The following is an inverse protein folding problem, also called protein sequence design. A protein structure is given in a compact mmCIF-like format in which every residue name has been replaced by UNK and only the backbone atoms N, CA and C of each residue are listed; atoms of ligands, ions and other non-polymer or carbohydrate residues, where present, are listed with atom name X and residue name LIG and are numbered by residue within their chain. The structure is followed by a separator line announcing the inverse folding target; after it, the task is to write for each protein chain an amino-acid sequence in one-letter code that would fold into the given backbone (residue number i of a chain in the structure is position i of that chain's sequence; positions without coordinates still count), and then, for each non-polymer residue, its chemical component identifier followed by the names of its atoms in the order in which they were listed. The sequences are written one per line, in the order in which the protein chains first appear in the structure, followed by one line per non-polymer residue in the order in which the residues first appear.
data_IF_446381314130
#
_entry.id   IF_446381314130
#
_cell.length_a   1.000
_cell.length_b   1.000
_cell.length_c   1.000
_cell.angle_alpha   90.00
_cell.angle_beta   90.00
_cell.angle_gamma   90.00
#
_symmetry.space_group_name_H-M   'P 1'
#
loop_
_entity.id
_entity.type
_entity.pdbx_description
1 polymer ?
#
# COMPACT_ATOMS: atom_id res chain seq x y z
N UNK A 1 24.69 -24.82 -19.88
CA UNK A 1 25.01 -24.02 -19.02
C UNK A 1 22.91 -23.67 -18.84
N UNK A 2 22.34 -24.39 -17.80
CA UNK A 2 20.89 -23.96 -17.39
C UNK A 2 20.98 -22.30 -17.21
N UNK A 3 20.22 -22.08 -17.91
CA UNK A 3 19.47 -20.55 -17.92
C UNK A 3 19.01 -19.67 -16.80
N UNK A 4 20.14 -19.27 -16.17
CA UNK A 4 19.76 -18.57 -14.52
C UNK A 4 18.41 -17.64 -15.15
N UNK A 5 17.40 -18.49 -14.78
CA UNK A 5 16.02 -18.11 -15.01
C UNK A 5 15.42 -16.56 -13.99
N UNK A 6 15.34 -15.60 -14.49
CA UNK A 6 14.53 -14.52 -13.48
C UNK A 6 13.82 -14.69 -12.37
N UNK A 7 13.80 -15.95 -12.00
CA UNK A 7 13.07 -16.64 -10.96
C UNK A 7 14.43 -16.91 -9.79
N UNK A 8 15.62 -16.60 -9.70
CA UNK A 8 16.55 -16.46 -9.21
C UNK A 8 16.90 -15.31 -8.56
N UNK A 9 16.39 -14.25 -9.54
CA UNK A 9 16.81 -12.94 -9.19
C UNK A 9 15.56 -12.63 -7.86
N UNK A 10 14.49 -13.55 -7.88
CA UNK A 10 12.92 -12.39 -7.09
C UNK A 10 13.30 -13.22 -5.41
N UNK A 11 14.32 -14.34 -5.64
CA UNK A 11 13.93 -15.16 -4.23
C UNK A 11 15.01 -14.47 -3.30
N UNK A 12 15.84 -13.51 -3.84
CA UNK A 12 16.64 -13.18 -2.55
C UNK A 12 16.74 -11.56 -2.09
N UNK A 13 15.63 -11.13 -1.99
CA UNK A 13 15.30 -9.72 -1.53
C UNK A 13 13.61 -9.36 -0.99
N UNK A 14 13.81 -9.10 -0.07
CA UNK A 14 12.82 -8.10 0.59
C UNK A 14 13.31 -6.60 0.67
N UNK A 15 12.19 -5.53 0.73
CA UNK A 15 12.79 -4.57 -0.28
C UNK A 15 12.98 -4.57 -1.48
N UNK A 16 13.16 -6.06 -1.91
CA UNK A 16 12.80 -6.03 -4.02
C UNK A 16 11.87 -6.13 -4.76
N UNK A 17 11.80 -6.18 -5.46
CA UNK A 17 10.06 -5.96 -6.66
C UNK A 17 9.43 -7.62 -6.28
N UNK A 18 8.75 -7.61 -4.98
CA UNK A 18 8.17 -7.97 -5.12
C UNK A 18 6.59 -7.84 -6.54
N UNK A 19 6.05 -9.06 -6.61
CA UNK A 19 5.33 -9.04 -8.21
C UNK A 19 4.34 -7.85 -7.38
N UNK A 20 4.01 -7.68 -6.61
CA UNK A 20 2.63 -5.96 -6.49
C UNK A 20 3.62 -4.66 -6.87
N UNK A 21 4.95 -4.98 -6.10
CA UNK A 21 5.73 -3.81 -6.28
C UNK A 21 5.91 -3.63 -8.23
N UNK A 22 6.49 -4.82 -9.13
CA UNK A 22 6.55 -4.79 -10.02
C UNK A 22 4.96 -4.18 -10.91
N UNK A 23 4.29 -4.97 -10.50
CA UNK A 23 2.96 -4.43 -11.57
C UNK A 23 2.66 -2.63 -11.33
N UNK A 24 2.47 -2.33 -9.39
CA UNK A 24 2.25 -1.19 -9.45
C UNK A 24 3.60 0.16 -10.02
N UNK A 25 4.70 -0.02 -10.02
CA UNK A 25 5.64 0.46 -11.00
C UNK A 25 5.45 0.69 -12.40
N UNK A 26 4.61 -0.17 -12.82
CA UNK A 26 4.02 -0.18 -14.18
C UNK A 26 3.24 0.78 -14.12
N UNK A 27 2.33 0.85 -13.10
CA UNK A 27 0.97 1.66 -13.16
C UNK A 27 1.72 3.09 -12.97
N UNK A 28 2.49 3.18 -12.34
CA UNK A 28 2.79 4.51 -11.56
C UNK A 28 3.74 4.97 -12.78
N UNK A 29 4.56 4.37 -13.32
CA UNK A 29 5.58 4.87 -14.58
C UNK A 29 4.74 5.38 -15.80
N UNK A 30 3.42 4.73 -15.94
CA UNK A 30 2.58 5.28 -17.41
C UNK A 30 1.77 6.67 -17.13
N UNK A 31 1.83 6.99 -16.00
CA UNK A 31 0.73 7.92 -15.93
C UNK A 31 2.02 9.44 -15.86
N UNK A 32 1.88 9.65 -16.99
CA UNK A 32 2.54 10.89 -17.11
C UNK A 32 2.29 12.15 -16.14
N UNK A 33 1.46 12.18 -15.63
CA UNK A 33 1.36 13.29 -14.81
C UNK A 33 1.91 13.28 -13.39
N UNK A 34 2.43 12.13 -12.95
CA UNK A 34 3.33 11.45 -12.34
C UNK A 34 4.82 11.79 -11.51
N UNK A 35 5.21 12.76 -10.95
CA UNK A 35 7.32 12.64 -10.84
C UNK A 35 6.97 11.38 -9.78
N UNK A 36 7.71 10.26 -9.97
CA UNK A 36 7.88 8.79 -8.84
C UNK A 36 8.76 8.85 -9.02
N UNK A 37 9.71 9.03 -7.53
CA UNK A 37 10.69 8.41 -7.43
C UNK A 37 10.81 6.70 -6.25
N UNK A 38 11.39 5.53 -6.85
CA UNK A 38 11.56 4.70 -6.34
C UNK A 38 12.77 4.30 -5.44
N UNK A 39 12.91 3.87 -4.38
CA UNK A 39 13.50 3.20 -3.28
C UNK A 39 13.76 2.20 -2.66
N UNK A 40 14.53 1.48 -3.19
CA UNK A 40 15.18 0.01 -2.82
C UNK A 40 15.54 -0.62 -1.72
N UNK A 41 15.47 -0.76 -1.13
CA UNK A 41 16.47 -1.01 0.53
C UNK A 41 17.71 -1.88 0.59
N UNK A 42 17.11 -3.07 -0.50
CA UNK A 42 17.57 -4.26 -0.53
C UNK A 42 17.57 -4.64 -2.01
N UNK A 43 18.50 -3.76 -2.71
CA UNK A 43 18.72 -3.92 -4.36
C UNK A 43 19.90 -3.51 -4.75
N UNK A 44 20.27 -3.44 -5.86
CA UNK A 44 21.82 -3.16 -6.33
C UNK A 44 22.03 -1.62 -6.33
N UNK A 45 22.80 -1.12 -5.38
CA UNK A 45 23.32 0.24 -4.74
C UNK A 45 23.65 1.20 -5.88
N UNK A 46 23.97 0.62 -6.88
CA UNK A 46 23.91 1.45 -8.12
C UNK A 46 23.20 1.87 -8.90
N UNK A 47 21.71 1.23 -8.90
CA UNK A 47 20.58 1.34 -9.24
C UNK A 47 20.21 2.92 -9.23
N UNK A 48 20.32 3.66 -8.30
CA UNK A 48 20.39 5.19 -8.50
C UNK A 48 21.07 6.39 -9.42
N UNK A 49 22.49 5.40 -9.89
CA UNK A 49 23.94 5.86 -11.06
C UNK A 49 22.93 5.85 -12.35
N UNK A 50 22.42 4.59 -12.58
CA UNK A 50 21.35 4.34 -14.16
C UNK A 50 20.36 4.54 -14.45
N UNK A 51 19.62 4.42 -13.17
CA UNK A 51 18.18 5.02 -13.64
C UNK A 51 17.68 5.94 -12.62
N UNK A 52 16.89 7.55 -13.07
CA UNK A 52 16.68 8.46 -12.39
C UNK A 52 15.85 8.71 -11.39
N UNK A 53 15.04 7.56 -12.15
CA UNK A 53 13.79 7.26 -10.98
C UNK A 53 14.28 6.63 -9.59
N UNK A 54 15.37 6.45 -9.68
CA UNK A 54 15.82 5.46 -7.98
C UNK A 54 16.19 6.83 -7.71
N UNK A 55 16.27 6.52 -6.10
CA UNK A 55 16.76 7.04 -5.25
C UNK A 55 17.91 6.44 -4.35
N UNK A 56 19.09 6.45 -4.17
CA UNK A 56 20.05 5.72 -3.03
C UNK A 56 19.45 5.79 -1.68
N UNK A 57 18.58 6.81 -1.03
CA UNK A 57 18.33 6.94 0.48
C UNK A 57 17.02 8.01 0.34
N UNK A 58 16.57 7.45 1.50
CA UNK A 58 15.40 8.23 1.83
C UNK A 58 15.90 9.94 2.03
N UNK A 59 15.48 10.62 1.73
CA UNK A 59 16.32 11.98 1.88
C UNK A 59 16.06 12.53 3.03
N UNK A 60 17.38 13.19 3.73
CA UNK A 60 17.05 13.82 4.76
C UNK A 60 16.00 14.86 5.18
N UNK A 61 15.60 14.95 6.73
CA UNK A 61 14.91 16.14 7.05
C UNK A 61 15.81 17.36 7.00
N UNK A 62 14.70 18.32 6.51
CA UNK A 62 15.04 19.87 6.31
C UNK A 62 15.60 19.96 5.02
N UNK A 63 15.45 19.48 4.08
CA UNK A 63 16.24 19.66 2.71
C UNK A 63 14.63 19.95 2.17
N UNK A 64 14.74 21.19 1.32
CA UNK A 64 13.50 22.03 0.61
C UNK A 64 12.76 20.65 -0.75
N UNK A 65 13.31 19.90 -0.84
CA UNK A 65 13.57 19.13 -2.08
C UNK A 65 12.24 17.78 -1.44
N UNK A 66 11.73 17.61 -0.48
CA UNK A 66 10.68 16.45 0.07
C UNK A 66 9.33 16.59 -0.15
N UNK A 67 8.81 17.82 -0.98
CA UNK A 67 7.66 17.65 -1.26
C UNK A 67 6.94 16.34 -2.06
N UNK A 68 6.57 15.38 -1.35
CA UNK A 68 5.65 14.33 -1.86
C UNK A 68 4.20 14.28 -1.44
N UNK A 69 3.77 14.28 -2.82
CA UNK A 69 2.12 14.13 -1.98
C UNK A 69 2.12 12.83 -1.87
N UNK A 70 2.47 11.74 -2.01
CA UNK A 70 2.37 10.15 -1.58
C UNK A 70 3.44 9.64 -1.21
N UNK A 71 3.47 9.20 -0.23
CA UNK A 71 4.64 7.90 0.16
C UNK A 71 3.84 6.93 0.20
N UNK A 72 4.10 5.97 -0.79
CA UNK A 72 4.03 4.18 -0.49
C UNK A 72 4.82 3.46 0.12
N UNK A 73 4.74 3.34 1.50
CA UNK A 73 5.65 2.02 2.10
C UNK A 73 5.42 0.62 1.52
N UNK A 74 6.27 -0.02 1.13
CA UNK A 74 6.27 -1.32 0.67
C UNK A 74 6.73 -2.46 1.89
N UNK A 75 6.89 -3.45 1.98
CA UNK A 75 7.51 -4.26 3.37
C UNK A 75 9.08 -3.92 3.60
N UNK A 76 8.98 -2.67 4.04
CA UNK A 76 10.19 -2.39 4.26
C UNK A 76 10.36 -2.44 5.92
N UNK A 77 11.58 -2.62 6.26
CA UNK A 77 11.70 -2.55 7.52
C UNK A 77 11.54 -1.18 8.78
N UNK A 78 11.18 -0.86 9.18
CA UNK A 78 10.75 0.53 9.85
C UNK A 78 12.41 1.35 10.22
N UNK A 79 13.27 0.06 11.11
CA UNK A 79 14.63 0.23 11.27
C UNK A 79 15.32 1.28 10.46
N UNK A 80 14.87 1.32 9.05
CA UNK A 80 15.36 1.95 7.69
C UNK A 80 15.21 3.14 8.14
N UNK A 81 14.25 3.59 8.20
CA UNK A 81 13.75 5.12 8.48
C UNK A 81 14.62 5.52 9.74
N UNK A 82 15.25 6.79 10.20
CA UNK A 82 15.53 7.50 11.33
C UNK A 82 13.95 8.44 11.59
N UNK A 83 13.83 8.36 12.96
CA UNK A 83 12.76 8.29 13.67
C UNK A 83 12.14 9.76 13.30
N UNK A 84 13.25 10.95 12.68
CA UNK A 84 13.07 12.01 12.46
C UNK A 84 12.36 12.41 10.89
N UNK A 85 12.41 11.36 9.97
CA UNK A 85 11.78 10.88 9.08
C UNK A 85 10.90 10.42 8.88
N UNK A 86 10.46 9.45 10.34
CA UNK A 86 9.19 8.71 9.94
C UNK A 86 8.12 10.34 10.67
N UNK A 87 8.28 10.80 11.69
CA UNK A 87 8.13 12.29 12.09
C UNK A 87 7.42 13.00 10.95
N UNK A 88 8.51 13.46 10.33
CA UNK A 88 7.95 13.93 8.86
C UNK A 88 7.34 13.86 8.43
N UNK A 89 7.52 12.24 7.64
CA UNK A 89 6.57 11.89 6.84
C UNK A 89 4.86 12.12 7.65
N UNK A 90 4.55 12.09 9.11
CA UNK A 90 3.43 11.81 9.76
C UNK A 90 2.95 13.63 9.71
N UNK A 91 3.93 14.48 9.78
CA UNK A 91 3.64 15.92 9.55
C UNK A 91 3.17 16.43 8.33
N UNK A 92 3.86 15.59 7.33
CA UNK A 92 3.79 15.84 5.85
C UNK A 92 2.23 15.78 5.36
N UNK A 93 1.54 14.30 5.94
CA UNK A 93 0.31 13.77 5.87
C UNK A 93 -0.99 14.90 6.67
N UNK A 94 -0.27 14.85 7.93
CA UNK A 94 -1.04 15.54 9.35
C UNK A 94 -1.67 16.94 9.30
N UNK A 95 -0.38 18.45 8.30
CA UNK A 95 -0.28 19.77 8.46
C UNK A 95 -0.21 19.55 6.68
N UNK A 96 0.52 19.16 5.69
CA UNK A 96 0.81 19.65 4.41
C UNK A 96 -0.26 18.81 3.53
N UNK A 97 -1.66 18.39 4.41
CA UNK A 97 -2.44 17.71 3.34
C UNK A 97 -1.82 16.41 2.39
N UNK A 98 -0.56 16.02 2.60
CA UNK A 98 -0.06 15.12 2.00
C UNK A 98 -0.77 13.13 2.40
N UNK A 99 -0.55 12.35 1.42
CA UNK A 99 -0.96 11.28 1.68
C UNK A 99 0.37 10.31 1.83
N UNK A 100 0.01 8.66 2.79
CA UNK A 100 0.64 8.25 3.03
C UNK A 100 0.04 6.60 2.48
N UNK A 101 0.73 5.36 1.84
CA UNK A 101 0.11 4.29 1.67
C UNK A 101 0.69 3.47 2.35
N UNK A 102 0.47 1.97 3.01
CA UNK A 102 1.31 1.31 3.32
C UNK A 102 0.41 -0.16 2.70
N UNK A 103 1.46 -0.92 2.01
CA UNK A 103 1.68 -2.29 1.73
C UNK A 103 1.78 -3.09 2.48
N UNK A 104 0.84 -4.14 3.28
CA UNK A 104 1.17 -5.37 3.77
C UNK A 104 2.30 -6.47 3.48
N UNK A 105 3.22 -6.69 3.75
CA UNK A 105 4.37 -7.55 3.43
C UNK A 105 4.55 -8.38 4.57
N UNK A 106 4.76 -10.05 4.26
CA UNK A 106 4.85 -11.16 5.66
C UNK A 106 6.06 -10.69 6.46
N UNK A 107 7.71 -9.63 5.69
CA UNK A 107 8.76 -9.73 6.59
C UNK A 107 8.78 -8.20 7.54
N UNK A 108 7.83 -7.08 6.92
CA UNK A 108 7.88 -5.73 8.32
C UNK A 108 7.13 -5.52 8.25
N UNK A 109 6.03 -5.02 7.08
CA UNK A 109 4.71 -4.67 7.10
C UNK A 109 3.96 -5.12 7.64
N UNK A 110 2.52 -4.37 8.20
CA UNK A 110 2.71 -2.99 9.04
C UNK A 110 3.60 -3.03 10.64
N UNK A 111 3.33 -4.69 11.22
CA UNK A 111 4.12 -4.96 12.04
C UNK A 111 5.58 -4.54 13.06
N UNK A 112 6.20 -4.01 12.05
CA UNK A 112 7.56 -3.35 12.50
C UNK A 112 7.88 -1.97 12.63
N UNK A 113 6.38 -1.46 12.49
CA UNK A 113 5.73 -0.11 12.71
C UNK A 113 5.30 -0.03 13.77
N UNK A 114 5.26 -0.58 14.89
CA UNK A 114 4.80 -1.05 16.26
C UNK A 114 5.83 0.09 16.76
N UNK A 115 5.17 1.21 17.89
CA UNK A 115 5.29 2.07 18.38
C UNK A 115 6.29 2.63 17.70
N UNK A 116 6.36 3.16 16.40
CA UNK A 116 6.58 4.35 15.70
C UNK A 116 5.75 5.37 15.20
N UNK A 117 6.38 6.23 15.15
CA UNK A 117 5.47 7.56 14.66
C UNK A 117 4.11 7.29 13.20
N UNK A 118 5.06 6.26 12.79
CA UNK A 118 3.88 5.69 11.73
C UNK A 118 2.50 5.18 11.74
N UNK A 119 3.05 4.64 13.39
CA UNK A 119 1.90 3.74 14.00
C UNK A 119 0.19 4.43 14.14
N UNK A 120 0.45 5.54 14.29
CA UNK A 120 -0.60 6.48 14.44
C UNK A 120 -1.23 6.97 13.23
N UNK A 121 -0.39 6.99 12.19
CA UNK A 121 -1.02 7.71 10.73
C UNK A 121 -1.60 5.78 10.05
N UNK A 122 -1.77 4.84 10.46
CA UNK A 122 -2.02 4.00 9.79
C UNK A 122 -3.74 3.70 10.53
N UNK A 123 -4.91 3.27 9.47
CA UNK A 123 -5.87 3.69 9.73
C UNK A 123 -6.33 1.95 10.40
N UNK A 124 -5.05 1.42 10.69
CA UNK A 124 -5.23 0.36 11.40
C UNK A 124 -4.86 -0.25 13.04
N UNK A 125 -4.87 -0.85 13.99
CA UNK A 125 -4.68 -1.14 14.99
C UNK A 125 -3.80 -2.32 14.91
N UNK A 126 -2.44 -2.09 15.47
CA UNK A 126 -1.98 -3.66 15.17
C UNK A 126 -1.98 -4.04 16.63
N UNK A 127 -2.48 -5.93 16.10
CA UNK A 127 -2.80 -6.29 17.32
C UNK A 127 -1.62 -7.99 17.71
N UNK A 128 -0.97 -8.39 16.64
CA UNK A 128 0.13 -9.28 16.93
C UNK A 128 1.17 -8.69 16.45
N UNK A 129 2.31 -9.14 16.41
CA UNK A 129 3.86 -8.93 15.95
C UNK A 129 3.95 -9.66 14.39
N UNK A 130 3.01 -10.89 14.06
CA UNK A 130 3.19 -11.99 13.09
C UNK A 130 2.23 -11.32 12.62
N UNK A 131 2.25 -12.06 10.93
CA UNK A 131 1.00 -12.46 10.39
C UNK A 131 0.70 -13.70 10.46
N UNK A 132 -0.94 -13.95 10.50
CA UNK A 132 -1.36 -15.33 11.13
C UNK A 132 -1.81 -15.33 10.02
N UNK A 133 -1.46 -16.55 10.03
CA UNK A 133 -2.87 -18.00 9.00
C UNK A 133 -4.40 -17.61 8.49
N UNK A 134 -4.73 -17.45 7.16
CA UNK A 134 -6.12 -17.27 6.74
C UNK A 134 -6.35 -18.19 6.31
N UNK A 135 -7.63 -19.15 6.69
CA UNK A 135 -8.70 -20.02 6.29
C UNK A 135 -9.05 -19.65 4.84
N UNK A 136 -8.73 -20.61 3.83
CA UNK A 136 -9.11 -20.99 2.12
C UNK A 136 -10.59 -19.88 1.90
N UNK A 137 -11.04 -20.20 3.03
CA UNK A 137 -12.68 -20.09 2.69
C UNK A 137 -13.33 -18.58 2.93
N UNK A 138 -12.27 -17.91 3.27
CA UNK A 138 -11.82 -16.73 3.56
C UNK A 138 -11.89 -15.63 2.08
N UNK A 139 -13.07 -14.86 1.74
CA UNK A 139 -12.76 -14.30 0.48
C UNK A 139 -13.11 -12.83 1.00
N UNK A 140 -11.54 -11.97 0.06
CA UNK A 140 -11.92 -10.92 0.07
C UNK A 140 -13.20 -10.02 -0.71
N UNK A 141 -14.01 -9.26 0.26
CA UNK A 141 -15.19 -8.56 -0.49
C UNK A 141 -15.11 -7.28 0.15
N UNK A 142 -15.57 -6.55 -1.40
CA UNK A 142 -15.71 -5.04 -1.09
C UNK A 142 -16.79 -4.41 -0.46
N UNK A 143 -17.06 -3.78 0.69
CA UNK A 143 -17.67 -3.02 1.30
C UNK A 143 -18.48 -2.18 0.65
N UNK A 144 -19.89 -1.57 0.82
CA UNK A 144 -20.64 -0.49 0.54
C UNK A 144 -19.87 0.35 0.23
N UNK A 145 -19.34 1.08 1.32
CA UNK A 145 -18.36 2.43 1.07
C UNK A 145 -17.32 2.08 -0.24
N UNK A 146 -16.32 0.92 0.23
CA UNK A 146 -15.62 0.98 -0.86
C UNK A 146 -16.24 0.72 -2.13
N UNK A 147 -17.36 0.44 -2.60
CA UNK A 147 -18.03 0.63 -3.88
C UNK A 147 -18.95 2.20 -3.85
N UNK A 148 -19.23 3.02 -3.36
CA UNK A 148 -19.53 4.27 -3.39
C UNK A 148 -18.08 4.98 -3.95
N UNK A 149 -17.70 5.08 -2.92
CA UNK A 149 -16.18 5.28 -2.96
C UNK A 149 -15.48 4.90 -4.46
N UNK A 150 -15.42 4.48 -5.38
CA UNK A 150 -15.07 4.16 -6.50
C UNK A 150 -14.39 2.91 -6.45
N UNK A 151 -13.38 2.82 -5.03
CA UNK A 151 -11.46 2.40 -5.15
C UNK A 151 -12.06 0.95 -5.48
N UNK A 152 -13.20 0.34 -4.80
CA UNK A 152 -13.28 -1.13 -4.58
C UNK A 152 -14.19 -1.44 -5.86
N UNK A 153 -14.38 -0.43 -6.74
CA UNK A 153 -15.40 -1.17 -7.87
C UNK A 153 -14.54 -1.65 -8.94
N UNK A 154 -13.14 -1.48 -9.26
CA UNK A 154 -11.98 -2.11 -9.97
C UNK A 154 -12.63 -1.41 -11.39
N UNK A 155 -13.40 -0.35 -11.51
CA UNK A 155 -13.90 0.16 -13.26
C UNK A 155 -15.27 -0.46 -13.62
N UNK A 156 -15.67 -1.49 -12.76
CA UNK A 156 -16.88 -2.43 -13.22
C UNK A 156 -18.13 -1.70 -12.15
N UNK A 157 -19.39 -2.51 -12.51
CA UNK A 157 -20.45 -2.37 -11.77
C UNK A 157 -20.54 -3.33 -10.46
N UNK A 158 -20.80 -3.07 -9.71
CA UNK A 158 -20.61 -3.59 -8.34
C UNK A 158 -20.95 -4.88 -8.07
N UNK A 159 -21.72 -5.81 -8.54
CA UNK A 159 -22.12 -7.10 -9.07
C UNK A 159 -20.74 -7.75 -9.52
N UNK A 160 -20.22 -7.40 -10.55
CA UNK A 160 -19.10 -7.63 -10.89
C UNK A 160 -17.64 -7.55 -10.05
N UNK A 161 -17.72 -6.38 -9.43
CA UNK A 161 -16.56 -5.94 -8.30
C UNK A 161 -16.35 -7.18 -6.81
N UNK A 162 -17.21 -7.14 -6.75
CA UNK A 162 -17.99 -8.46 -6.12
C UNK A 162 -17.54 -10.04 -6.30
N UNK A 163 -17.87 -10.30 -7.33
CA UNK A 163 -17.15 -11.34 -8.15
C UNK A 163 -15.62 -11.03 -8.08
N UNK A 164 -15.10 -10.22 -9.01
CA UNK A 164 -13.84 -9.75 -9.26
C UNK A 164 -13.01 -10.50 -7.87
N UNK A 165 -13.02 -9.28 -7.13
CA UNK A 165 -12.55 -9.48 -5.56
C UNK A 165 -12.37 -10.87 -4.65
N UNK A 166 -13.91 -12.08 -4.82
CA UNK A 166 -13.90 -12.91 -4.55
C UNK A 166 -12.71 -14.12 -5.05
N UNK A 167 -12.31 -13.33 -6.52
CA UNK A 167 -11.18 -14.62 -7.05
C UNK A 167 -9.70 -13.97 -6.87
N UNK A 168 -9.62 -13.10 -5.80
CA UNK A 168 -7.82 -13.00 -5.56
C UNK A 168 -7.79 -13.89 -4.24
N UNK A 169 -8.14 -14.85 -3.45
CA UNK A 169 -8.49 -16.01 -2.85
C UNK A 169 -7.92 -16.99 -3.38
N UNK A 170 -7.58 -17.67 -2.85
CA UNK A 170 -6.91 -17.96 -0.75
C UNK A 170 -6.03 -16.40 -0.78
N UNK A 171 -5.88 -16.25 0.55
CA UNK A 171 -5.22 -15.18 1.04
C UNK A 171 -4.53 -16.36 2.33
N UNK A 172 -3.26 -16.85 2.02
CA UNK A 172 -2.88 -17.63 3.10
C UNK A 172 -2.60 -16.72 4.28
N UNK A 173 -2.11 -15.58 4.15
CA UNK A 173 -1.96 -15.17 5.50
C UNK A 173 -2.78 -13.39 5.24
N UNK A 174 -2.75 -12.84 6.61
CA UNK A 174 -2.67 -11.67 6.91
C UNK A 174 -2.58 -10.92 8.07
N UNK A 175 -1.99 -9.48 8.18
CA UNK A 175 -1.39 -9.20 9.07
C UNK A 175 -2.23 -9.00 10.35
N UNK A 176 -2.29 -9.38 11.63
CA UNK A 176 -2.88 -9.30 12.79
C UNK A 176 -2.76 -8.19 12.88
N UNK A 177 -4.36 -7.13 12.45
CA UNK A 177 -4.94 -5.95 12.56
C UNK A 177 -6.13 -5.42 12.49
N UNK A 178 -6.69 -5.09 13.42
CA UNK A 178 -8.07 -4.68 13.35
C UNK A 178 -8.30 -2.85 12.71
N UNK A 179 -9.35 -2.54 12.70
CA UNK A 179 -9.85 -1.37 11.86
C UNK A 179 -9.76 -0.41 13.07
N UNK A 180 -9.06 0.94 13.10
CA UNK A 180 -9.52 2.47 13.94
C UNK A 180 -10.97 2.51 14.02
N UNK A 181 -11.16 3.34 14.99
CA UNK A 181 -12.58 4.11 15.02
C UNK A 181 -12.26 5.25 14.03
N UNK A 182 -13.39 5.43 13.64
CA UNK A 182 -13.29 6.52 11.98
C UNK A 182 -12.77 6.17 10.78
N UNK A 183 -11.94 4.94 10.95
CA UNK A 183 -11.29 4.37 9.50
C UNK A 183 -12.62 4.14 8.67
N UNK A 184 -12.05 4.09 7.67
CA UNK A 184 -13.12 3.88 6.59
C UNK A 184 -12.70 2.38 5.76
N UNK A 185 -13.48 1.20 5.95
CA UNK A 185 -12.87 -0.10 5.83
C UNK A 185 -13.20 -0.53 3.79
N UNK A 186 -12.77 -0.16 3.45
CA UNK A 186 -13.14 -0.60 1.63
C UNK A 186 -13.27 -1.80 1.44
N UNK A 187 -12.82 -2.78 2.11
CA UNK A 187 -12.42 -4.22 1.59
C UNK A 187 -12.23 -5.03 2.87
N UNK A 188 -12.88 -6.04 2.58
CA UNK A 188 -13.05 -6.83 4.10
C UNK A 188 -12.35 -8.30 3.28
N UNK A 189 -11.70 -9.32 4.67
CA UNK A 189 -11.48 -10.35 4.40
C UNK A 189 -12.65 -11.08 5.22
N UNK A 190 -13.22 -12.27 4.07
CA UNK A 190 -14.06 -12.68 4.80
C UNK A 190 -15.19 -12.28 5.50
N UNK A 191 -16.66 -12.91 6.03
CA UNK A 191 -17.16 -12.24 7.40
C UNK A 191 -17.10 -12.56 8.57
N UNK A 192 -15.69 -12.95 8.55
CA UNK A 192 -14.59 -13.04 10.18
C UNK A 192 -14.58 -11.90 10.80
N UNK A 193 -14.96 -11.55 12.10
CA UNK A 193 -15.02 -10.33 12.57
C UNK A 193 -14.22 -10.59 13.99
N UNK A 194 -12.62 -9.82 13.76
CA UNK A 194 -11.71 -9.27 15.34
C UNK A 194 -12.80 -8.72 15.90
N UNK A 195 -12.88 -9.12 17.67
CA UNK A 195 -13.51 -8.03 18.50
C UNK A 195 -14.49 -7.72 17.74
N UNK A 196 -15.57 -8.31 17.13
CA UNK A 196 -16.68 -8.18 16.62
C UNK A 196 -16.91 -7.15 15.20
N UNK A 197 -15.36 -6.40 14.97
CA UNK A 197 -15.49 -5.99 13.34
C UNK A 197 -14.34 -6.82 12.53
N UNK A 198 -15.31 -6.01 11.42
CA UNK A 198 -14.73 -6.46 10.03
C UNK A 198 -12.84 -6.67 9.91
N UNK A 199 -12.99 -7.54 9.32
CA UNK A 199 -11.33 -7.86 9.28
C UNK A 199 -10.80 -6.93 7.96
N UNK A 200 -10.10 -5.40 8.20
CA UNK A 200 -9.70 -4.78 7.41
C UNK A 200 -8.74 -5.28 5.93
N UNK A 201 -8.95 -5.19 5.08
CA UNK A 201 -8.00 -6.19 4.06
C UNK A 201 -7.46 -4.08 3.01
N UNK A 202 -8.66 -3.40 2.87
CA UNK A 202 -8.43 -2.23 2.50
C UNK A 202 -8.90 -1.03 3.33
N UNK A 203 -8.46 -0.43 3.77
CA UNK A 203 -8.19 0.90 4.60
C UNK A 203 -8.22 1.98 4.80
N UNK A 204 -8.85 3.11 5.14
CA UNK A 204 -8.13 4.22 4.78
C UNK A 204 -8.87 5.70 5.93
N UNK A 205 -7.68 6.37 6.48
CA UNK A 205 -8.33 7.44 7.23
C UNK A 205 -8.02 8.93 6.33
N UNK A 206 -8.91 9.68 7.00
CA UNK A 206 -8.39 11.21 7.27
C UNK A 206 -7.60 11.55 8.75
N UNK A 207 -6.27 12.05 8.52
CA UNK A 207 -5.30 12.30 9.37
C UNK A 207 -4.75 13.64 9.42
N UNK A 208 -5.56 14.57 10.11
CA UNK A 208 -5.30 16.19 9.81
C UNK A 208 -5.81 16.80 8.81
N UNK A 209 -5.02 17.65 7.68
CA UNK A 209 -5.26 18.11 6.49
C UNK A 209 -5.13 16.45 5.34
N UNK A 210 -4.47 15.93 5.61
CA UNK A 210 -4.21 14.61 4.92
C UNK A 210 -4.60 13.23 4.94
N UNK A 211 -4.59 12.64 4.31
CA UNK A 211 -5.28 10.79 4.09
C UNK A 211 -4.20 9.86 4.36
N UNK A 212 -4.12 8.74 4.90
CA UNK A 212 -3.48 7.23 5.70
C UNK A 212 -4.00 6.15 4.65
N UNK A 213 -3.88 5.10 3.90
CA UNK A 213 -4.03 4.00 3.27
C UNK A 213 -3.54 2.78 3.78
N UNK A 214 -4.17 1.96 4.14
CA UNK A 214 -2.98 0.36 4.50
C UNK A 214 -4.19 -0.50 3.30
N UNK A 215 -3.04 -1.30 2.76
CA UNK A 215 -3.10 -2.27 1.65
C UNK A 215 -2.77 -3.44 2.89
N UNK A 216 -3.51 -4.59 3.17
CA UNK A 216 -3.05 -5.46 4.03
C UNK A 216 -2.80 -6.98 3.35
N UNK A 217 -2.39 -6.63 1.87
CA UNK A 217 -1.66 -8.07 1.31
C UNK A 217 -0.80 -7.87 0.32
N UNK A 218 -0.27 -8.25 0.07
CA UNK A 218 0.91 -8.15 -0.94
C UNK A 218 0.61 -8.98 -2.27
N UNK A 219 -0.91 -9.75 -2.48
CA UNK A 219 -1.32 -10.62 -3.41
C UNK A 219 -2.57 -9.66 -4.38
N UNK A 220 -2.52 -8.30 -4.34
CA UNK A 220 -3.83 -7.56 -5.41
C UNK A 220 -3.01 -7.99 -6.83
N UNK A 221 -1.71 -8.38 -7.35
CA UNK A 221 -1.40 -8.49 -8.66
C UNK A 221 -2.22 -9.91 -9.10
N UNK A 222 -2.82 -10.86 -8.09
CA UNK A 222 -3.45 -12.06 -8.60
C UNK A 222 -4.40 -11.62 -9.56
N UNK A 223 -5.45 -10.03 -9.57
CA UNK A 223 -5.96 -9.76 -10.29
C UNK A 223 -5.73 -9.98 -11.54
N UNK A 224 -4.77 -9.39 -11.74
CA UNK A 224 -4.15 -9.28 -12.95
C UNK A 224 -3.91 -10.72 -13.78
N UNK A 225 -3.71 -11.62 -13.28
CA UNK A 225 -3.37 -13.26 -13.37
C UNK A 225 -4.99 -14.17 -13.28
N UNK A 226 -5.87 -13.53 -12.68
CA UNK A 226 -7.10 -14.27 -12.47
C UNK A 226 -8.33 -13.54 -13.44
N UNK A 227 -7.76 -12.82 -13.88
CA UNK A 227 -9.22 -11.88 -14.25
C UNK A 227 -9.19 -10.89 -14.67
N UNK A 228 -7.58 -10.14 -14.96
CA UNK A 228 -7.03 -9.08 -16.14
C UNK A 228 -6.40 -7.54 -15.87
N UNK A 229 -5.96 -7.72 -16.32
CA UNK A 229 -4.77 -6.65 -16.20
C UNK A 229 -5.05 -5.17 -15.46
N UNK A 230 -6.23 -4.87 -16.37
CA UNK A 230 -7.48 -3.77 -16.02
C UNK A 230 -7.84 -3.40 -15.23
N UNK A 231 -8.23 -4.69 -14.26
CA UNK A 231 -8.39 -4.59 -13.01
C UNK A 231 -7.86 -3.99 -11.52
N UNK A 232 -6.84 -4.56 -12.04
CA UNK A 232 -5.58 -4.39 -10.72
C UNK A 232 -5.05 -2.56 -11.30
N UNK A 233 -5.12 -2.38 -12.75
CA UNK A 233 -4.11 -1.07 -12.99
C UNK A 233 -5.88 -0.07 -12.52
N UNK A 234 -6.58 -0.42 -12.64
CA UNK A 234 -8.27 0.38 -12.29
C UNK A 234 -8.00 0.55 -10.75
N UNK A 235 -7.73 -0.36 -9.90
CA UNK A 235 -7.27 -0.15 -8.52
C UNK A 235 -6.46 0.76 -8.24
N UNK A 236 -5.64 0.45 -8.91
CA UNK A 236 -4.25 1.27 -8.33
C UNK A 236 -4.34 2.40 -9.22
N UNK A 237 -4.77 2.97 -9.89
CA UNK A 237 -4.66 4.33 -10.94
C UNK A 237 -6.00 5.20 -10.08
N UNK A 238 -7.18 4.58 -9.95
CA UNK A 238 -7.89 5.25 -8.50
C UNK A 238 -7.50 5.38 -7.40
N UNK A 239 -6.75 4.56 -6.84
CA UNK A 239 -6.46 4.91 -5.46
C UNK A 239 -5.56 6.21 -5.21
N UNK A 240 -4.44 5.75 -6.10
CA UNK A 240 -3.51 6.93 -6.24
C UNK A 240 -3.79 8.43 -6.64
N UNK A 241 -4.77 8.97 -7.34
CA UNK A 241 -5.90 9.88 -7.63
C UNK A 241 -6.66 10.02 -6.33
N UNK A 242 -7.29 9.02 -5.62
CA UNK A 242 -8.08 9.21 -4.41
C UNK A 242 -6.81 9.95 -3.30
N UNK A 243 -5.86 9.56 -2.98
CA UNK A 243 -4.67 10.06 -2.21
C UNK A 243 -4.03 10.75 -2.10
N UNK A 244 -3.83 11.46 -3.74
CA UNK A 244 -3.26 12.67 -3.97
C UNK A 244 -4.34 14.27 -4.20
N UNK A 245 -5.64 13.76 -4.71
CA UNK A 245 -6.46 14.84 -5.07
C UNK A 245 -6.85 16.29 -4.02
N UNK A 246 -6.41 15.54 -2.50
CA UNK A 246 -6.53 16.73 -1.48
C UNK A 246 -5.56 17.93 -2.01
N UNK A 247 -4.13 17.39 -1.72
CA UNK A 247 -3.25 18.16 -2.33
C UNK A 247 -3.33 19.38 -3.57
N UNK A 248 -4.12 18.35 -4.61
CA UNK A 248 -4.26 19.09 -6.21
C UNK A 248 -5.37 20.00 -5.42
N UNK A 249 -6.35 20.19 -4.37
CA UNK A 249 -7.41 21.09 -4.56
C UNK A 249 -7.06 22.10 -3.44
N UNK A 250 -6.39 22.19 -2.61
CA UNK A 250 -5.51 22.94 -2.04
C UNK A 250 -4.52 23.74 -1.79
N UNK A 251 -3.78 23.56 -3.15
CA UNK A 251 -2.68 23.74 -3.65
C UNK A 251 -2.49 25.50 -4.47
N UNK A 252 -3.88 25.64 -4.05
CA UNK A 252 -5.09 27.43 -4.92
C UNK A 252 -5.08 28.54 -3.89
N UNK A 253 -4.45 28.28 -2.76
CA UNK A 253 -4.80 29.55 -2.29
C UNK A 253 -3.24 29.82 -1.36
#
# INVERSE_FOLDING_TARGET
EPSRGLGDVYKRQEGAPRWEYRYLRTVLMRDSRLEVKFLMTKGDPDLAKYSPEYISEFPAVGESTLDFDLVIIGDVDSRYFERKQMEWMVKQVNRLGGAMLMLGGAAHTPQSYRGSPIEDLLPVKLRGDQWVPVPNELVASPTDEGLLGRIATLGVEESMARKLWSQISPLYQAPSVTAKPGANVLVTLGRKRVDGLPYPLVAWQRFGAGKSMFVGTELLWRLRKTVGRQYHESFWSTTIQFMTLSRLLGGNE
#
